data_IF_828692194793
#
_entry.id   IF_828692194793
#
_cell.length_a   1.000
_cell.length_b   1.000
_cell.length_c   1.000
_cell.angle_alpha   90.00
_cell.angle_beta   90.00
_cell.angle_gamma   90.00
#
_symmetry.space_group_name_H-M   'P 1'
#
loop_
_entity.id
_entity.type
_entity.pdbx_description
1 polymer ?
#
# COMPACT_ATOMS: atom_id res chain seq x y z
N UNK A 1 -22.37 -17.67 -21.61
CA UNK A 1 -21.30 -17.34 -20.97
C UNK A 1 -21.78 -16.03 -20.23
N UNK A 2 -22.39 -16.58 -18.85
CA UNK A 2 -22.56 -15.13 -18.17
C UNK A 2 -21.31 -14.21 -17.60
N UNK A 3 -21.02 -12.93 -17.34
CA UNK A 3 -20.51 -12.70 -16.22
C UNK A 3 -20.23 -12.72 -14.74
N UNK A 4 -19.83 -12.55 -13.97
CA UNK A 4 -19.31 -13.04 -12.61
C UNK A 4 -19.90 -11.71 -11.91
N UNK A 5 -21.19 -12.69 -11.20
CA UNK A 5 -21.83 -11.89 -9.92
C UNK A 5 -21.09 -11.51 -8.94
N UNK A 6 -20.97 -10.28 -8.34
CA UNK A 6 -20.16 -10.13 -7.16
C UNK A 6 -21.17 -10.61 -5.95
N UNK A 7 -20.80 -10.88 -4.96
CA UNK A 7 -21.96 -11.25 -3.87
C UNK A 7 -22.20 -9.96 -3.06
N UNK A 8 -23.29 -9.71 -2.75
CA UNK A 8 -24.29 -8.80 -2.97
C UNK A 8 -24.14 -8.52 -1.27
N UNK A 9 -23.60 -8.67 -0.10
CA UNK A 9 -23.93 -8.65 1.32
C UNK A 9 -23.13 -8.06 1.99
N UNK A 10 -23.37 -6.79 1.90
CA UNK A 10 -22.43 -5.42 2.98
C UNK A 10 -23.17 -4.06 1.84
N UNK A 11 -22.91 -4.48 0.94
CA UNK A 11 -22.76 -2.60 0.55
C UNK A 11 -24.73 -1.93 0.33
N UNK A 12 -24.60 -0.99 1.05
CA UNK A 12 -25.72 -0.02 1.32
C UNK A 12 -25.79 0.28 0.16
N UNK A 13 -27.17 -0.76 -1.00
CA UNK A 13 -27.25 0.38 -2.03
C UNK A 13 -27.53 2.04 -2.27
N UNK A 14 -26.99 1.75 -4.19
CA UNK A 14 -27.20 3.25 -4.42
C UNK A 14 -27.89 4.10 -3.84
N UNK A 15 -29.34 3.78 -3.70
CA UNK A 15 -30.34 4.77 -3.09
C UNK A 15 -30.21 4.80 -1.71
N UNK A 16 -29.29 3.85 -0.66
CA UNK A 16 -29.63 4.03 1.05
C UNK A 16 -28.63 5.03 0.75
N UNK A 17 -27.18 5.09 -0.37
CA UNK A 17 -26.14 6.04 0.28
C UNK A 17 -26.45 7.36 -0.17
N UNK A 18 -28.15 7.80 -1.45
CA UNK A 18 -28.33 8.86 -1.63
C UNK A 18 -29.11 9.80 -0.43
N UNK A 19 -29.39 8.74 0.83
CA UNK A 19 -30.35 8.85 1.87
C UNK A 19 -29.74 9.19 2.99
N UNK A 20 -28.62 9.44 2.92
CA UNK A 20 -27.27 10.14 3.94
C UNK A 20 -27.54 11.52 3.85
N UNK A 21 -26.98 12.15 5.00
CA UNK A 21 -26.87 13.27 5.12
C UNK A 21 -26.04 13.52 4.64
N UNK A 22 -26.14 15.28 4.06
CA UNK A 22 -24.66 15.60 3.08
C UNK A 22 -23.21 14.98 3.29
N UNK A 23 -23.39 15.38 4.91
CA UNK A 23 -21.60 15.74 5.17
C UNK A 23 -21.12 14.12 5.66
N UNK A 24 -22.42 13.30 5.82
CA UNK A 24 -22.05 11.82 5.69
C UNK A 24 -21.90 11.11 4.15
N UNK A 25 -22.35 11.47 3.31
CA UNK A 25 -21.63 11.34 2.07
C UNK A 25 -20.63 11.23 1.38
N UNK A 26 -20.56 12.81 2.28
CA UNK A 26 -19.29 13.51 1.77
C UNK A 26 -18.04 12.82 2.32
N UNK A 27 -18.27 12.23 3.69
CA UNK A 27 -17.50 11.76 4.17
C UNK A 27 -17.25 10.31 3.54
N UNK A 28 -18.26 9.47 3.77
CA UNK A 28 -18.15 8.22 2.72
C UNK A 28 -17.14 8.27 0.87
N UNK A 29 -17.93 9.44 0.82
CA UNK A 29 -17.07 9.62 -0.93
C UNK A 29 -15.39 9.83 -0.40
N UNK A 30 -15.27 10.62 0.51
CA UNK A 30 -13.75 11.64 0.42
C UNK A 30 -12.91 10.44 1.14
N UNK A 31 -13.57 9.17 2.10
CA UNK A 31 -12.72 8.28 1.83
C UNK A 31 -12.50 6.93 1.29
N UNK A 32 -13.48 6.95 0.34
CA UNK A 32 -13.42 5.84 -0.44
C UNK A 32 -12.43 6.40 -1.55
N UNK A 33 -12.38 7.95 -1.88
CA UNK A 33 -11.66 7.99 -2.95
C UNK A 33 -9.99 8.50 -2.28
N UNK A 34 -9.90 9.00 -1.37
CA UNK A 34 -8.82 9.24 -0.62
C UNK A 34 -7.66 7.87 -0.15
N UNK A 35 -8.75 6.54 0.03
CA UNK A 35 -7.95 5.88 0.71
C UNK A 35 -7.35 4.97 -0.66
N UNK A 36 -7.97 4.99 -1.91
CA UNK A 36 -7.46 4.15 -2.52
C UNK A 36 -5.99 4.61 -3.45
N UNK A 37 -5.66 5.18 -3.43
CA UNK A 37 -4.69 5.93 -4.96
C UNK A 37 -3.02 6.37 -4.17
N UNK A 38 -2.93 6.89 -3.13
CA UNK A 38 -1.85 7.83 -1.96
C UNK A 38 -0.39 6.97 -2.01
N UNK A 39 -0.56 6.37 -1.65
CA UNK A 39 0.62 5.79 -1.01
C UNK A 39 1.36 4.37 -1.86
N UNK A 40 0.24 3.91 -2.67
CA UNK A 40 0.26 2.62 -3.35
C UNK A 40 1.48 2.92 -4.33
N UNK A 41 1.23 4.19 -5.39
CA UNK A 41 2.12 4.13 -6.33
C UNK A 41 3.15 5.04 -6.15
N UNK A 42 3.58 5.62 -5.07
CA UNK A 42 4.90 6.18 -4.70
C UNK A 42 6.10 4.96 -4.54
N UNK A 43 5.53 4.10 -4.46
CA UNK A 43 6.28 2.83 -3.41
C UNK A 43 5.82 1.42 -4.70
N UNK A 44 6.63 1.04 -5.71
CA UNK A 44 6.15 -0.23 -6.35
C UNK A 44 6.36 -1.61 -5.47
N UNK A 45 6.32 -1.25 -4.29
CA UNK A 45 6.64 -2.56 -3.40
C UNK A 45 5.39 -3.47 -3.60
N UNK A 46 5.11 -4.86 -3.65
CA UNK A 46 4.29 -5.86 -4.02
C UNK A 46 3.99 -5.81 -2.49
N UNK A 47 4.66 -6.11 -1.43
CA UNK A 47 4.46 -6.10 -0.17
C UNK A 47 3.56 -5.15 0.40
N UNK A 48 3.87 -3.99 0.08
CA UNK A 48 3.24 -2.74 0.74
C UNK A 48 1.73 -2.74 -0.01
N UNK A 49 1.43 -3.20 -1.38
CA UNK A 49 0.11 -3.57 -1.95
C UNK A 49 -0.86 -4.33 -1.42
N UNK A 50 0.46 -5.86 -0.80
CA UNK A 50 -0.99 -6.61 -0.05
C UNK A 50 -1.21 -6.44 1.17
N UNK A 51 -0.21 -5.47 2.59
CA UNK A 51 -0.67 -5.12 3.68
C UNK A 51 -1.98 -4.33 3.34
N UNK A 52 -1.99 -3.34 2.10
CA UNK A 52 -2.70 -2.35 1.67
C UNK A 52 -4.36 -2.94 1.50
N UNK A 53 -3.68 -3.91 0.70
CA UNK A 53 -5.23 -4.57 0.11
C UNK A 53 -5.52 -5.99 1.82
N UNK A 54 -5.04 -6.14 2.28
CA UNK A 54 -5.19 -6.93 3.57
C UNK A 54 -5.70 -5.84 4.55
N UNK A 55 -5.47 -5.06 4.93
CA UNK A 55 -6.20 -3.85 5.60
C UNK A 55 -7.84 -3.39 5.37
N UNK A 56 -7.89 -3.77 3.76
CA UNK A 56 -9.29 -3.22 3.03
C UNK A 56 -10.25 -4.60 3.04
N UNK A 57 -9.33 -5.22 3.17
CA UNK A 57 -10.16 -6.85 2.57
C UNK A 57 -10.58 -7.95 3.95
N UNK A 58 -9.43 -7.76 4.66
CA UNK A 58 -9.66 -8.82 5.97
C UNK A 58 -10.53 -8.74 6.58
N UNK A 59 -11.64 -7.81 6.62
CA UNK A 59 -13.55 -8.42 7.52
C UNK A 59 -13.99 -9.18 6.45
N UNK A 60 -13.87 -8.62 5.38
CA UNK A 60 -14.90 -9.07 3.98
C UNK A 60 -14.25 -10.16 3.43
N UNK A 61 -13.58 -10.97 3.14
CA UNK A 61 -12.51 -12.55 3.08
C UNK A 61 -12.42 -13.37 4.42
N UNK A 62 -13.62 -13.24 4.99
CA UNK A 62 -13.45 -14.50 6.53
C UNK A 62 -14.47 -15.42 6.00
N UNK A 63 -14.07 -16.19 6.80
CA UNK A 63 -14.52 -17.93 6.85
C UNK A 63 -15.48 -18.39 7.75
N UNK A 64 -16.77 -18.93 7.67
CA UNK A 64 -17.36 -18.96 9.02
C UNK A 64 -16.77 -19.32 10.84
N UNK A 65 -15.74 -19.99 10.37
CA UNK A 65 -15.13 -21.20 11.47
C UNK A 65 -13.71 -19.95 12.28
N UNK A 66 -13.20 -18.87 11.86
CA UNK A 66 -12.30 -18.54 11.77
C UNK A 66 -12.65 -17.28 12.70
N UNK A 67 -11.49 -17.08 13.73
CA UNK A 67 -11.86 -15.82 14.88
C UNK A 67 -10.83 -14.77 14.49
N UNK A 68 -9.82 -15.16 13.63
CA UNK A 68 -8.27 -14.44 13.47
C UNK A 68 -7.55 -14.42 11.94
N UNK A 69 -7.84 -13.31 11.47
CA UNK A 69 -7.07 -13.55 10.06
C UNK A 69 -5.76 -12.66 10.17
N UNK A 70 -4.46 -13.46 9.71
CA UNK A 70 -3.36 -12.58 9.67
C UNK A 70 -2.84 -12.81 8.34
N UNK A 71 -1.63 -11.16 8.74
CA UNK A 71 -0.80 -10.91 7.57
C UNK A 71 0.60 -11.12 7.91
N UNK A 72 1.10 -12.20 7.10
CA UNK A 72 2.63 -12.01 7.47
C UNK A 72 3.25 -10.83 6.80
N UNK A 73 4.03 -9.56 7.60
CA UNK A 73 4.77 -8.78 7.51
C UNK A 73 6.20 -9.24 6.98
N UNK A 74 6.89 -8.81 5.39
CA UNK A 74 8.45 -9.39 5.59
C UNK A 74 9.27 -9.28 6.81
N UNK A 75 8.90 -8.59 7.46
CA UNK A 75 10.13 -8.61 8.69
C UNK A 75 9.69 -9.88 9.53
N UNK A 76 8.59 -10.87 9.13
CA UNK A 76 8.20 -11.64 9.90
C UNK A 76 7.35 -11.43 11.32
N UNK A 77 6.93 -10.32 11.41
CA UNK A 77 5.45 -10.11 12.19
C UNK A 77 4.31 -10.56 11.86
N UNK A 78 3.77 -10.42 12.64
CA UNK A 78 1.96 -10.87 11.91
C UNK A 78 0.98 -9.19 12.51
N UNK A 79 0.15 -8.74 11.43
CA UNK A 79 -0.69 -7.86 11.78
C UNK A 79 -2.47 -8.87 12.10
N UNK A 80 -2.62 -8.87 12.71
CA UNK A 80 -4.10 -9.28 13.05
C UNK A 80 -5.19 -9.20 13.23
N UNK A 81 -6.30 -9.25 11.79
CA UNK A 81 -7.69 -9.05 11.99
C UNK A 81 -8.22 -10.00 12.78
N UNK A 82 -8.97 -9.20 14.06
CA UNK A 82 -9.45 -10.40 15.22
C UNK A 82 -11.20 -9.92 15.08
N UNK A 83 -12.15 -11.39 15.40
CA UNK A 83 -13.27 -11.17 14.94
C UNK A 83 -13.55 -11.55 16.82
N UNK A 84 -14.26 -11.33 17.40
CA UNK A 84 -14.93 -10.48 19.05
C UNK A 84 -15.80 -10.19 18.89
N UNK A 85 -16.78 -10.59 19.49
CA UNK A 85 -18.63 -10.29 19.69
C UNK A 85 -19.34 -9.40 18.53
N UNK A 86 -18.90 -10.70 17.41
CA UNK A 86 -19.73 -9.95 16.21
C UNK A 86 -19.16 -8.53 15.35
N UNK A 87 -17.51 -7.83 16.37
CA UNK A 87 -16.59 -6.99 15.63
C UNK A 87 -15.54 -7.42 15.34
N UNK A 88 -14.75 -6.94 14.45
CA UNK A 88 -13.52 -6.94 14.38
C UNK A 88 -12.94 -6.02 14.16
N UNK A 89 -11.56 -6.43 14.98
CA UNK A 89 -10.82 -5.42 16.05
C UNK A 89 -9.22 -5.91 15.67
N UNK A 90 -8.31 -4.38 15.98
CA UNK A 90 -6.79 -4.59 15.22
C UNK A 90 -6.78 -3.97 16.86
N UNK A 91 -5.32 -4.56 17.01
CA UNK A 91 -3.96 -4.18 18.52
C UNK A 91 -3.48 -3.45 18.36
N UNK A 92 -3.77 -2.30 19.26
CA UNK A 92 -2.14 -0.94 19.19
C UNK A 92 -1.00 -1.47 18.33
N UNK A 93 -0.71 -2.49 19.42
CA UNK A 93 0.62 -3.35 18.73
C UNK A 93 0.50 -3.62 17.15
N UNK A 94 -0.11 -4.29 16.79
CA UNK A 94 -0.63 -4.65 14.94
C UNK A 94 -0.71 -3.19 14.34
N UNK A 95 -1.28 -2.02 14.70
CA UNK A 95 -1.55 -0.87 14.09
C UNK A 95 -0.36 -0.32 14.42
N UNK A 96 1.20 -0.69 14.73
CA UNK A 96 2.47 0.45 14.90
C UNK A 96 3.28 -0.47 13.88
N UNK A 97 2.91 -2.29 13.94
CA UNK A 97 3.57 -3.17 12.96
C UNK A 97 3.46 -2.42 11.75
N UNK A 98 1.75 -2.17 11.20
CA UNK A 98 1.64 -2.02 10.21
C UNK A 98 2.24 -0.70 9.47
N UNK A 99 2.81 0.34 10.83
CA UNK A 99 3.15 2.21 10.23
C UNK A 99 4.52 1.71 9.87
N UNK A 100 4.90 1.01 11.29
CA UNK A 100 6.81 0.81 10.57
C UNK A 100 6.90 0.04 9.33
N UNK A 101 5.70 -1.05 8.87
CA UNK A 101 6.65 -1.37 7.70
C UNK A 101 6.26 -0.44 6.58
N UNK A 102 5.08 0.45 6.89
CA UNK A 102 5.09 1.31 5.40
C UNK A 102 5.84 2.29 5.34
N UNK A 103 6.66 2.82 6.81
CA UNK A 103 7.43 3.67 6.75
C UNK A 103 8.81 3.34 5.88
N UNK A 104 9.20 1.62 6.60
CA UNK A 104 10.37 1.26 5.62
C UNK A 104 9.93 1.09 4.19
N UNK A 105 8.82 0.42 3.77
CA UNK A 105 8.41 0.42 2.68
C UNK A 105 8.52 1.82 1.89
N UNK A 106 8.35 2.89 2.35
CA UNK A 106 8.31 3.84 1.86
C UNK A 106 10.08 4.97 1.83
N UNK A 107 10.94 4.11 2.65
CA UNK A 107 12.45 4.29 2.08
C UNK A 107 12.62 5.05 3.38
N UNK A 108 12.01 5.22 4.66
CA UNK A 108 12.34 5.58 5.65
C UNK A 108 12.00 5.03 6.74
N UNK A 109 12.74 3.81 7.07
CA UNK A 109 13.39 3.14 8.03
C UNK A 109 13.41 3.58 9.58
N UNK A 110 12.26 3.35 10.87
CA UNK A 110 12.47 3.65 11.85
C UNK A 110 13.79 3.50 12.50
N UNK A 111 14.40 4.79 13.39
CA UNK A 111 15.30 4.84 13.89
C UNK A 111 15.16 5.38 15.78
N UNK A 112 13.97 5.50 15.99
CA UNK A 112 14.27 5.81 17.27
C UNK A 112 12.31 5.05 17.67
N UNK A 113 12.27 3.85 17.76
CA UNK A 113 11.33 3.07 17.31
C UNK A 113 10.47 3.31 19.02
N UNK A 114 10.94 3.59 20.47
CA UNK A 114 9.96 3.97 21.61
C UNK A 114 9.53 5.67 20.99
N UNK A 115 9.75 6.66 20.64
CA UNK A 115 9.29 7.84 20.68
C UNK A 115 8.68 7.72 19.04
N UNK A 116 8.34 6.62 18.12
CA UNK A 116 7.65 6.54 17.03
C UNK A 116 6.39 5.77 17.69
N UNK A 117 6.47 4.55 18.56
CA UNK A 117 5.58 3.85 18.93
C UNK A 117 4.52 5.03 19.95
N UNK A 118 5.49 5.98 20.85
CA UNK A 118 4.75 6.90 21.77
C UNK A 118 4.02 7.79 20.70
N UNK A 119 4.29 8.50 19.16
CA UNK A 119 3.92 9.05 18.60
C UNK A 119 2.36 8.71 18.12
N UNK A 120 2.70 7.53 17.71
CA UNK A 120 0.98 6.64 17.17
C UNK A 120 0.37 6.20 18.09
N UNK A 121 0.80 5.87 19.29
CA UNK A 121 -0.31 5.71 20.38
C UNK A 121 -1.07 6.85 20.88
N UNK A 122 -0.28 8.37 20.34
CA UNK A 122 -0.33 9.74 21.50
C UNK A 122 -2.03 10.07 19.82
N UNK A 123 -1.41 9.63 18.45
CA UNK A 123 -2.46 9.86 17.32
C UNK A 123 -4.16 8.43 17.82
N UNK A 124 -3.69 8.08 18.45
CA UNK A 124 -4.92 6.88 18.43
C UNK A 124 -5.35 7.02 19.79
N UNK A 125 -5.31 8.29 20.16
CA UNK A 125 -5.77 9.03 21.87
C UNK A 125 -7.48 9.22 20.76
N UNK A 126 -7.23 9.93 20.13
CA UNK A 126 -8.73 10.36 19.22
C UNK A 126 -9.27 9.47 18.51
N UNK A 127 -9.16 8.76 18.77
CA UNK A 127 -10.22 7.47 18.42
C UNK A 127 -10.94 6.97 20.15
N UNK A 128 -12.25 7.35 20.09
CA UNK A 128 -12.81 7.02 21.81
C UNK A 128 -13.43 5.70 22.34
N UNK A 129 -13.30 5.78 23.52
CA UNK A 129 -13.68 4.07 23.97
C UNK A 129 -15.80 4.14 23.73
N UNK A 130 -15.66 2.83 23.66
CA UNK A 130 -17.06 2.87 23.19
C UNK A 130 -17.34 3.00 21.53
N UNK A 131 -17.35 3.98 21.40
CA UNK A 131 -17.44 4.29 19.66
C UNK A 131 -15.90 3.89 19.12
N UNK A 132 -15.04 3.35 18.99
CA UNK A 132 -14.07 3.08 17.88
C UNK A 132 -13.00 2.53 18.43
N UNK A 133 -13.00 2.07 19.69
CA UNK A 133 -12.18 1.04 20.50
C UNK A 133 -13.12 0.35 21.41
N UNK A 134 -12.59 -1.09 21.85
CA UNK A 134 -13.21 -1.36 23.32
C UNK A 134 -11.87 -0.86 24.31
N UNK A 135 -12.05 -1.08 25.17
CA UNK A 135 -11.57 -0.25 26.57
C UNK A 135 -11.63 -1.56 27.52
N UNK A 136 -10.20 -2.67 27.14
CA UNK A 136 -10.47 -3.97 27.69
C UNK A 136 -10.09 -4.23 29.32
N UNK A 137 -10.41 -4.85 30.31
CA UNK A 137 -9.50 -4.61 31.70
C UNK A 137 -8.83 -5.59 31.49
N UNK A 138 -7.78 -5.73 32.60
CA UNK A 138 -7.09 -6.89 32.58
C UNK A 138 -7.16 -8.23 32.62
N UNK A 139 -6.47 -9.39 32.12
CA UNK A 139 -7.45 -10.67 31.84
C UNK A 139 -8.38 -10.85 31.65
N UNK A 140 -9.29 -9.83 31.41
CA UNK A 140 -10.44 -10.16 30.24
C UNK A 140 -10.47 -11.63 29.37
N UNK A 141 -11.17 -11.84 28.73
CA UNK A 141 -11.29 -13.09 28.04
C UNK A 141 -11.01 -12.63 26.69
N UNK A 142 -10.92 -11.23 26.25
CA UNK A 142 -10.46 -10.69 25.09
C UNK A 142 -9.40 -10.58 24.65
N UNK A 143 -8.27 -9.63 26.29
CA UNK A 143 -7.42 -9.82 26.13
C UNK A 143 -6.37 -11.07 26.58
N UNK A 144 -6.69 -11.96 27.26
CA UNK A 144 -6.50 -13.45 27.18
C UNK A 144 -6.23 -14.07 25.46
N UNK A 145 -7.38 -14.06 25.21
CA UNK A 145 -7.28 -14.23 22.90
C UNK A 145 -6.06 -13.82 22.60
N UNK A 146 -6.25 -12.05 22.94
CA UNK A 146 -4.92 -11.22 22.10
C UNK A 146 -3.83 -11.76 22.44
N UNK A 147 -3.75 -12.25 23.75
CA UNK A 147 -2.22 -12.56 24.47
C UNK A 147 -1.96 -14.00 23.68
N UNK A 148 -2.70 -14.92 23.94
CA UNK A 148 -2.14 -16.60 23.26
C UNK A 148 -1.79 -16.04 22.24
N UNK A 149 -2.75 -15.34 21.37
CA UNK A 149 -2.72 -15.30 19.55
C UNK A 149 -1.31 -14.14 19.46
N UNK A 150 -0.45 -13.69 20.27
CA UNK A 150 0.90 -12.78 19.99
C UNK A 150 0.55 -11.32 19.48
N UNK A 151 -1.36 -11.19 19.53
CA UNK A 151 -1.63 -9.94 19.17
C UNK A 151 -1.08 -8.70 20.27
N UNK A 152 -1.12 -9.09 20.96
CA UNK A 152 -1.19 -7.92 22.54
C UNK A 152 0.44 -8.55 23.11
N UNK A 153 1.37 -7.83 23.58
CA UNK A 153 2.73 -8.17 24.53
C UNK A 153 2.08 -7.98 26.05
N UNK A 154 1.13 -8.04 26.51
CA UNK A 154 0.67 -7.53 27.97
C UNK A 154 -1.03 -7.78 28.19
N UNK A 155 -1.09 -8.43 29.03
CA UNK A 155 -2.51 -8.78 29.53
C UNK A 155 -3.16 -7.45 30.57
N UNK A 156 -2.46 -6.25 30.07
CA UNK A 156 -2.60 -4.78 31.18
C UNK A 156 -3.88 -4.36 30.26
N UNK A 157 -4.25 -3.23 31.24
CA UNK A 157 -5.67 -2.77 30.34
C UNK A 157 -5.07 -1.74 29.61
N UNK A 158 -5.84 -2.40 28.50
CA UNK A 158 -5.55 -1.95 26.69
C UNK A 158 -6.92 -1.45 26.19
N UNK A 159 -6.55 -0.52 25.42
CA UNK A 159 -7.30 -0.43 24.08
C UNK A 159 -7.22 -1.14 23.14
N UNK A 160 -8.24 -1.57 22.48
CA UNK A 160 -8.16 -2.40 21.46
C UNK A 160 -9.24 -2.00 20.38
N UNK A 161 -8.72 -1.39 19.08
CA UNK A 161 -9.62 -0.87 17.97
C UNK A 161 -10.75 -1.76 17.30
N UNK A 162 -11.83 -0.61 16.89
CA UNK A 162 -12.23 -1.35 16.10
C UNK A 162 -11.73 -1.07 14.40
N UNK A 163 -11.66 -2.27 13.86
CA UNK A 163 -10.91 -2.42 12.51
C UNK A 163 -11.55 -1.11 11.83
N UNK A 164 -12.83 -0.99 11.32
CA UNK A 164 -13.02 0.33 10.52
C UNK A 164 -13.20 1.62 10.99
N UNK A 165 -12.73 1.90 12.48
CA UNK A 165 -12.77 3.01 12.96
C UNK A 165 -11.82 3.34 13.06
N UNK A 166 -10.19 2.87 12.75
CA UNK A 166 -8.88 3.00 12.32
C UNK A 166 -8.57 3.94 10.77
N UNK A 167 -8.17 5.73 11.38
CA UNK A 167 -7.73 5.57 9.82
C UNK A 167 -6.11 5.62 9.41
N UNK A 168 -6.15 4.15 9.08
CA UNK A 168 -4.10 4.00 8.71
C UNK A 168 -3.76 4.63 7.84
N UNK A 169 -4.45 5.15 6.82
CA UNK A 169 -3.97 6.50 6.13
C UNK A 169 -3.34 7.72 6.85
N UNK A 170 -4.17 7.99 7.17
CA UNK A 170 -3.92 9.42 8.23
C UNK A 170 -3.07 9.05 9.21
N UNK A 171 -3.17 8.38 9.81
CA UNK A 171 -2.12 8.02 10.98
C UNK A 171 -0.66 7.69 10.01
N UNK A 172 -0.40 7.01 8.80
CA UNK A 172 0.61 7.09 8.60
C UNK A 172 1.31 8.79 7.84
N UNK A 173 0.49 9.43 7.06
CA UNK A 173 0.37 10.90 7.13
C UNK A 173 0.82 11.81 8.21
N UNK A 174 -0.04 11.83 9.33
CA UNK A 174 0.27 12.60 10.25
C UNK A 174 1.88 12.12 10.94
N UNK A 175 2.11 10.97 10.95
CA UNK A 175 3.03 10.61 11.60
C UNK A 175 4.60 11.16 10.50
N UNK A 176 4.48 10.92 9.09
CA UNK A 176 5.30 11.23 8.09
C UNK A 176 5.27 12.84 8.62
N UNK A 177 4.53 13.61 8.42
CA UNK A 177 4.68 15.00 8.47
C UNK A 177 5.41 15.88 9.56
N UNK A 178 5.11 14.79 10.80
CA UNK A 178 5.74 15.21 12.06
C UNK A 178 6.70 15.33 12.19
N UNK A 179 7.97 13.67 11.46
CA UNK A 179 8.91 13.71 10.77
C UNK A 179 9.76 14.83 10.02
N UNK A 180 8.93 14.88 9.39
CA UNK A 180 9.09 16.13 7.99
C UNK A 180 9.48 17.63 8.85
N UNK A 181 8.29 17.94 9.42
CA UNK A 181 8.02 19.47 10.41
C UNK A 181 9.66 19.03 11.32
N UNK A 182 9.93 18.22 11.81
CA UNK A 182 11.12 17.94 12.49
C UNK A 182 12.69 18.01 11.92
N UNK A 183 12.93 17.52 11.04
CA UNK A 183 14.22 17.44 9.95
C UNK A 183 14.20 19.06 9.67
N UNK A 184 12.92 19.87 8.95
CA UNK A 184 12.84 21.40 8.39
C UNK A 184 13.27 22.08 9.50
N UNK A 185 13.03 21.54 11.04
CA UNK A 185 13.68 22.38 12.65
C UNK A 185 15.01 21.98 12.73
N UNK A 186 15.76 21.05 12.02
CA UNK A 186 17.25 20.50 12.69
C UNK A 186 17.04 19.76 13.90
N UNK A 187 15.74 19.17 14.33
CA UNK A 187 15.23 18.28 15.49
C UNK A 187 15.57 17.06 15.07
N UNK A 188 15.75 16.15 16.16
CA UNK A 188 15.60 14.77 15.47
C UNK A 188 13.95 14.03 15.51
N UNK A 189 14.04 13.75 14.40
CA UNK A 189 12.76 12.74 13.68
C UNK A 189 13.16 11.14 14.06
N UNK A 190 11.85 10.84 14.21
CA UNK A 190 11.97 9.16 14.27
C UNK A 190 12.18 8.12 13.25
N UNK A 191 12.32 8.96 12.07
CA UNK A 191 12.41 8.28 10.98
C UNK A 191 13.47 8.72 10.13
N UNK A 192 13.80 8.39 9.18
CA UNK A 192 14.63 8.80 8.20
C UNK A 192 14.87 8.00 6.68
N UNK A 193 15.27 9.18 6.03
CA UNK A 193 15.08 8.66 4.51
C UNK A 193 16.21 8.29 4.37
N UNK A 194 16.15 6.63 3.29
CA UNK A 194 17.46 5.87 3.25
C UNK A 194 17.35 5.35 1.93
N UNK A 195 15.85 5.71 1.23
CA UNK A 195 16.02 4.74 -0.14
C UNK A 195 14.57 5.83 -0.83
N UNK A 196 14.27 5.98 -2.30
CA UNK A 196 13.24 6.55 -3.16
C UNK A 196 12.12 5.43 -2.57
N UNK A 197 11.04 6.53 -2.13
CA UNK A 197 10.86 7.97 -2.78
C UNK A 197 11.21 9.24 -1.37
N UNK A 198 11.62 8.57 -0.61
CA UNK A 198 11.67 9.46 0.56
C UNK A 198 12.88 10.24 0.00
N UNK A 199 13.95 9.90 -0.39
CA UNK A 199 15.10 10.72 -0.46
C UNK A 199 14.86 11.92 -1.33
N UNK A 200 13.84 11.56 -2.53
CA UNK A 200 13.71 12.89 -3.45
C UNK A 200 12.55 13.84 -2.85
N UNK A 201 11.98 13.32 -2.10
CA UNK A 201 10.46 13.87 -1.49
C UNK A 201 10.98 15.42 -0.72
N UNK A 202 10.67 16.72 -1.53
CA UNK A 202 10.91 17.24 -0.84
C UNK A 202 9.85 17.93 -0.08
N UNK A 203 9.58 18.28 1.15
CA UNK A 203 8.76 18.83 2.37
C UNK A 203 8.54 20.69 2.20
N UNK A 204 7.47 20.84 1.58
CA UNK A 204 6.64 22.03 1.14
C UNK A 204 5.95 22.24 2.70
N UNK A 205 6.24 22.91 3.64
CA UNK A 205 5.14 23.72 4.85
C UNK A 205 3.77 24.34 4.18
N UNK A 206 3.92 24.78 3.16
CA UNK A 206 2.84 26.03 3.06
C UNK A 206 1.91 25.12 2.29
N UNK A 207 1.91 23.82 1.92
CA UNK A 207 1.04 23.06 1.35
C UNK A 207 0.70 21.80 1.68
N UNK A 208 -0.60 21.19 1.97
CA UNK A 208 -1.05 19.66 2.11
C UNK A 208 -0.15 19.02 2.04
N UNK A 209 0.26 17.61 2.80
CA UNK A 209 1.54 16.98 2.86
C UNK A 209 0.37 15.58 1.91
N UNK A 210 -0.52 15.85 1.83
CA UNK A 210 -1.61 15.16 1.16
C UNK A 210 -1.43 15.66 -0.67
N UNK A 211 -1.64 16.54 -0.87
CA UNK A 211 -1.65 17.27 -1.91
C UNK A 211 0.08 16.89 -2.84
N UNK A 212 1.15 17.28 -1.84
CA UNK A 212 2.32 17.28 -1.96
C UNK A 212 2.63 15.39 -2.69
N UNK A 213 2.32 14.77 -2.23
CA UNK A 213 2.13 13.16 -2.39
C UNK A 213 1.86 13.22 -3.54
N UNK A 214 0.45 13.19 -3.77
CA UNK A 214 -0.40 13.00 -5.06
C UNK A 214 0.57 13.94 -6.09
N UNK A 215 0.65 15.36 -6.04
CA UNK A 215 1.99 15.71 -7.16
C UNK A 215 3.14 14.63 -7.33
N UNK A 216 3.73 14.39 -6.67
CA UNK A 216 5.05 13.42 -7.05
C UNK A 216 4.71 12.59 -7.38
N UNK A 217 3.55 11.95 -7.09
CA UNK A 217 2.78 10.97 -8.44
C UNK A 217 2.81 10.96 -9.77
N UNK A 218 2.01 12.20 -10.30
CA UNK A 218 2.02 12.76 -11.50
C UNK A 218 3.26 13.09 -12.17
N UNK A 219 4.57 13.43 -11.28
CA UNK A 219 5.12 13.91 -12.15
C UNK A 219 6.23 12.23 -12.46
N UNK A 220 6.43 11.30 -11.57
CA UNK A 220 7.16 10.54 -11.72
C UNK A 220 6.38 9.58 -12.63
N UNK A 221 4.56 9.56 -13.09
CA UNK A 221 4.54 8.87 -14.22
C UNK A 221 4.65 9.23 -15.73
N UNK A 222 4.99 10.30 -15.42
CA UNK A 222 5.67 11.85 -16.89
C UNK A 222 6.87 11.05 -17.81
N UNK A 223 7.20 10.98 -16.46
CA UNK A 223 9.24 10.28 -17.06
C UNK A 223 9.31 8.89 -17.50
N UNK A 224 7.89 8.14 -17.93
CA UNK A 224 8.08 6.62 -18.15
C UNK A 224 7.80 6.46 -19.28
N UNK A 225 7.04 7.91 -20.07
CA UNK A 225 6.59 7.70 -21.64
C UNK A 225 7.41 8.04 -22.43
N UNK A 226 9.18 9.03 -21.89
CA UNK A 226 9.90 9.60 -22.91
C UNK A 226 11.06 8.13 -23.10
N UNK A 227 11.01 7.11 -23.12
CA UNK A 227 12.03 6.21 -23.53
C UNK A 227 11.62 5.13 -24.32
N UNK A 228 11.07 5.61 -25.56
CA UNK A 228 10.73 4.35 -26.47
C UNK A 228 11.89 5.48 -27.99
N UNK A 229 12.88 4.38 -28.40
CA UNK A 229 13.63 4.51 -29.25
C UNK A 229 12.97 4.37 -30.59
N UNK A 230 12.66 5.38 -30.94
CA UNK A 230 11.72 4.63 -32.71
C UNK A 230 12.67 4.39 -33.43
N UNK A 231 13.36 2.83 -33.77
CA UNK A 231 13.85 2.93 -34.72
C UNK A 231 13.06 1.47 -35.39
N UNK A 232 12.49 1.68 -36.82
CA UNK A 232 12.11 0.88 -37.70
C UNK A 232 11.16 2.01 -38.72
N UNK A 233 11.78 2.43 -39.79
CA UNK A 233 10.95 2.40 -41.00
C UNK A 233 11.44 3.49 -41.81
N UNK A 234 12.23 3.37 -43.04
CA UNK A 234 12.39 4.13 -43.96
C UNK A 234 13.49 3.07 -45.01
N UNK A 235 13.22 2.67 -45.91
CA UNK A 235 13.63 1.87 -46.36
C UNK A 235 13.32 2.61 -48.17
N UNK A 236 13.75 2.93 -48.77
CA UNK A 236 13.95 3.55 -50.30
C UNK A 236 13.47 4.98 -50.66
N UNK A 237 14.86 5.99 -50.74
CA UNK A 237 14.53 6.08 -52.45
C UNK A 237 15.78 6.99 -52.80
N UNK A 238 16.30 6.70 -54.01
CA UNK A 238 17.80 7.23 -54.67
C UNK A 238 19.08 6.90 -53.92
N UNK A 239 19.55 6.46 -55.32
CA UNK A 239 20.69 6.95 -56.56
C UNK A 239 20.87 5.51 -57.42
N UNK A 240 20.50 6.29 -58.24
CA UNK A 240 21.05 5.45 -59.80
C UNK A 240 22.14 6.05 -59.98
N UNK A 241 22.74 5.07 -60.81
CA UNK A 241 24.24 5.40 -61.34
C UNK A 241 25.26 4.77 -60.85
N UNK A 242 26.30 3.94 -61.33
CA UNK A 242 27.18 3.99 -62.27
C UNK A 242 27.86 2.58 -62.84
N UNK A 243 27.80 2.14 -63.88
CA UNK A 243 28.12 0.70 -64.96
C UNK A 243 29.63 -0.07 -64.25
N UNK A 244 29.39 -1.38 -64.59
CA UNK A 244 30.59 -1.88 -64.92
C UNK A 244 31.81 -2.22 -64.07
N UNK A 245 32.15 -3.39 -63.87
CA UNK A 245 33.25 -4.25 -64.12
C UNK A 245 33.21 -5.72 -63.76
N UNK A 246 34.15 -6.39 -64.75
CA UNK A 246 34.40 -7.51 -63.68
C UNK A 246 33.49 -9.01 -63.66
N UNK A 247 33.37 -9.53 -65.01
CA UNK A 247 33.61 -11.44 -65.24
C UNK A 247 34.57 -12.29 -64.18
N UNK A 248 34.77 -13.29 -63.47
CA UNK A 248 34.78 -14.71 -63.27
C UNK A 248 33.84 -15.57 -62.63
N UNK A 249 33.67 -16.43 -63.48
CA UNK A 249 33.91 -17.55 -63.73
C UNK A 249 33.98 -18.31 -62.10
N UNK A 250 33.27 -19.56 -62.09
CA UNK A 250 32.85 -20.72 -62.47
C UNK A 250 32.57 -21.42 -61.45
N UNK A 251 31.54 -22.39 -61.46
CA UNK A 251 31.24 -24.00 -61.76
C UNK A 251 31.44 -24.51 -60.11
N UNK A 252 30.48 -25.37 -59.19
CA UNK A 252 29.54 -26.95 -60.10
C UNK A 252 28.71 -27.32 -58.60
N UNK A 253 27.84 -27.60 -59.62
CA UNK A 253 26.88 -28.95 -58.98
C UNK A 253 27.56 -29.62 -57.73
N UNK A 254 26.82 -29.76 -56.61
CA UNK A 254 25.57 -30.46 -56.33
C UNK A 254 24.80 -30.97 -55.01
N UNK A 255 23.40 -31.62 -55.01
CA UNK A 255 22.61 -31.16 -53.95
C UNK A 255 22.24 -32.79 -53.22
N UNK A 256 21.16 -33.08 -52.85
CA UNK A 256 20.81 -33.30 -51.18
C UNK A 256 20.80 -34.78 -50.79
N UNK A 257 21.34 -34.75 -49.63
CA UNK A 257 20.40 -36.78 -49.31
C UNK A 257 20.04 -36.63 -47.98
N UNK A 258 18.38 -36.88 -48.23
CA UNK A 258 17.47 -37.12 -47.82
C UNK A 258 18.05 -38.10 -46.11
N UNK A 259 17.39 -38.61 -45.11
CA UNK A 259 16.99 -39.63 -44.48
C UNK A 259 16.45 -38.90 -42.85
N UNK A 260 15.39 -38.75 -42.57
CA UNK A 260 14.15 -39.81 -42.15
C UNK A 260 14.87 -40.94 -41.47
N UNK A 261 15.15 -40.82 -39.97
CA UNK A 261 13.97 -42.11 -39.39
C UNK A 261 13.94 -41.79 -37.75
N UNK A 262 13.14 -42.27 -37.26
CA UNK A 262 12.86 -42.52 -36.04
C UNK A 262 13.22 -41.69 -34.35
#
# INVERSE_FOLDING_TARGET
>A
MAPPQKPETFMLSNEAQQSLPQDAQVALQQVDNRALLNTTVLVSSANLRAVKYFLISAPVDWTPDQYIRRFLLPTGEYVSCVLWNNLFHISGTDIVRCLSFRFQAFGRPVKNSKKFEEGIFSDLRNLKSGTDASLEEPKSAFLDFLYKNNCIRTQKKQKVFYWYSVPHDRLFLDALERDLKREKMSQEATTMAVNEPALSFEFDSSQSLFEQLTKAQQANSSSFSAQQPSSFFSIAVHLAGDASDRFHAATTDDPPKHASNA
#
